data_IF_187745636566
#
_entry.id   IF_187745636566
#
_cell.length_a   1.000
_cell.length_b   1.000
_cell.length_c   1.000
_cell.angle_alpha   90.00
_cell.angle_beta   90.00
_cell.angle_gamma   90.00
#
_symmetry.space_group_name_H-M   'P 1'
#
loop_
_entity.id
_entity.type
_entity.pdbx_description
1 polymer ?
#
# COMPACT_ATOMS: atom_id res chain seq x y z
N UNK A 1 -0.32 1.80 -19.88
CA UNK A 1 -0.10 1.26 -18.79
C UNK A 1 0.60 2.76 -18.41
N UNK A 2 0.32 3.32 -17.10
CA UNK A 2 0.35 4.53 -16.37
C UNK A 2 1.35 3.83 -14.92
N UNK A 3 2.19 4.58 -15.09
CA UNK A 3 2.47 4.36 -13.37
C UNK A 3 2.22 6.05 -12.93
N UNK A 4 1.17 5.59 -11.66
CA UNK A 4 0.35 6.67 -11.06
C UNK A 4 1.14 6.39 -9.93
N UNK A 5 1.27 8.02 -9.61
CA UNK A 5 2.09 8.53 -8.56
C UNK A 5 0.91 9.03 -7.46
N UNK A 6 1.03 9.20 -6.17
CA UNK A 6 -0.03 10.12 -4.94
C UNK A 6 -0.33 11.50 -5.22
N UNK A 7 0.52 12.08 -6.37
CA UNK A 7 0.13 13.63 -7.01
C UNK A 7 -0.57 13.42 -7.76
N UNK A 8 -0.60 12.31 -8.86
CA UNK A 8 -1.37 12.20 -10.16
C UNK A 8 -2.67 11.06 -10.20
N UNK A 9 -2.98 10.38 -8.79
CA UNK A 9 -3.76 9.03 -8.46
C UNK A 9 -5.30 9.63 -8.42
N UNK A 10 -5.24 11.12 -8.28
CA UNK A 10 -6.65 11.80 -8.36
C UNK A 10 -7.52 11.67 -9.31
N UNK A 11 -6.53 11.97 -10.74
CA UNK A 11 -6.85 12.25 -11.83
C UNK A 11 -6.41 11.06 -12.95
N UNK A 12 -5.62 10.36 -12.82
CA UNK A 12 -5.18 8.96 -13.58
C UNK A 12 -5.85 7.88 -13.14
N UNK A 13 -6.81 7.84 -12.12
CA UNK A 13 -7.64 6.66 -11.13
C UNK A 13 -8.59 7.24 -11.07
N UNK A 14 -9.08 8.19 -10.24
CA UNK A 14 -10.63 8.80 -9.95
C UNK A 14 -11.31 8.75 -11.02
N UNK A 15 -10.70 10.14 -11.26
CA UNK A 15 -11.43 10.94 -12.59
C UNK A 15 -11.77 10.03 -13.85
N UNK A 16 -10.06 9.25 -14.13
CA UNK A 16 -10.52 8.25 -15.44
C UNK A 16 -11.18 7.33 -15.34
N UNK A 17 -11.71 6.77 -13.88
CA UNK A 17 -12.93 5.68 -13.36
C UNK A 17 -14.10 6.04 -14.07
N UNK A 18 -14.56 7.24 -13.99
CA UNK A 18 -15.79 7.74 -14.57
C UNK A 18 -16.28 7.54 -16.31
N UNK A 19 -14.92 7.22 -17.10
CA UNK A 19 -14.80 7.02 -18.71
C UNK A 19 -14.46 5.40 -18.86
N UNK A 20 -13.80 4.67 -18.46
CA UNK A 20 -13.46 3.70 -18.23
C UNK A 20 -12.87 2.63 -16.88
N UNK A 21 -13.41 1.82 -16.58
CA UNK A 21 -12.81 0.85 -15.54
C UNK A 21 -11.37 1.18 -15.50
N UNK A 22 -10.49 1.78 -14.22
CA UNK A 22 -9.09 1.53 -14.55
C UNK A 22 -8.77 0.62 -12.70
N UNK A 23 -7.75 -0.55 -13.12
CA UNK A 23 -7.09 -1.24 -12.62
C UNK A 23 -6.23 -0.61 -11.79
N UNK A 24 -6.12 -0.74 -10.36
CA UNK A 24 -4.89 0.10 -9.77
C UNK A 24 -4.42 -1.51 -9.33
N UNK A 25 -2.80 -2.02 -9.27
CA UNK A 25 -1.93 -2.87 -9.51
C UNK A 25 -0.80 -2.08 -8.28
N UNK A 26 -1.01 -2.17 -7.21
CA UNK A 26 -0.25 -2.31 -5.91
C UNK A 26 0.93 -3.27 -5.71
N UNK A 27 2.30 -2.64 -6.20
CA UNK A 27 3.33 -3.74 -6.33
C UNK A 27 4.33 -2.82 -5.05
N UNK A 28 5.44 -4.04 -5.48
CA UNK A 28 6.92 -2.87 -5.01
C UNK A 28 7.98 -3.62 -5.10
N UNK A 29 9.07 -3.41 -5.53
CA UNK A 29 10.56 -3.70 -6.07
C UNK A 29 11.13 -5.17 -5.43
N UNK A 30 10.43 -5.26 -3.89
CA UNK A 30 10.78 -6.14 -2.93
C UNK A 30 10.12 -7.42 -3.30
N UNK A 31 8.71 -7.29 -3.96
CA UNK A 31 7.53 -7.96 -4.01
C UNK A 31 7.90 -9.33 -4.76
N UNK A 32 8.57 -10.32 -4.69
CA UNK A 32 8.82 -11.76 -5.26
C UNK A 32 7.40 -12.34 -6.08
N UNK A 33 6.43 -12.15 -5.59
CA UNK A 33 5.19 -12.46 -5.93
C UNK A 33 4.83 -11.66 -7.32
N UNK A 34 5.01 -10.45 -6.99
CA UNK A 34 4.47 -9.41 -8.11
C UNK A 34 5.03 -9.74 -9.24
N UNK A 35 6.21 -9.87 -9.62
CA UNK A 35 7.07 -10.07 -10.74
C UNK A 35 6.48 -11.44 -11.76
N UNK A 36 5.51 -11.96 -11.28
CA UNK A 36 5.14 -13.25 -11.92
C UNK A 36 3.48 -12.92 -12.34
N UNK A 37 3.03 -11.84 -11.23
CA UNK A 37 1.12 -10.84 -11.38
C UNK A 37 1.18 -9.96 -12.69
N UNK A 38 2.51 -8.94 -12.53
CA UNK A 38 2.42 -7.96 -13.37
C UNK A 38 2.73 -7.95 -15.03
N UNK A 39 3.33 -9.00 -15.71
CA UNK A 39 3.19 -9.33 -16.88
C UNK A 39 2.09 -10.50 -17.50
N UNK A 40 0.81 -10.79 -16.35
CA UNK A 40 -0.10 -11.45 -16.53
C UNK A 40 -1.26 -10.23 -16.50
N UNK A 41 -0.99 -9.28 -15.75
CA UNK A 41 -1.74 -8.50 -15.79
C UNK A 41 -2.17 -6.84 -16.71
N UNK A 42 -0.43 -7.08 -17.52
CA UNK A 42 -0.31 -5.99 -18.76
C UNK A 42 -0.65 -7.16 -19.99
N UNK A 43 -0.29 -7.87 -20.15
CA UNK A 43 -1.52 -8.92 -21.12
C UNK A 43 -2.40 -9.09 -21.28
N UNK A 44 -3.35 -8.89 -20.05
CA UNK A 44 -4.83 -9.38 -20.25
C UNK A 44 -5.62 -7.94 -20.70
N UNK A 45 -5.41 -7.18 -19.97
CA UNK A 45 -5.76 -5.27 -19.77
C UNK A 45 -5.10 -5.25 -21.32
N UNK A 46 -3.99 -5.49 -22.07
CA UNK A 46 -3.89 -5.07 -23.39
C UNK A 46 -5.15 -5.94 -24.29
N UNK A 47 -4.93 -6.99 -24.01
CA UNK A 47 -6.20 -7.95 -24.89
C UNK A 47 -7.43 -7.11 -24.83
N UNK A 48 -7.65 -6.29 -23.35
CA UNK A 48 -8.94 -5.50 -23.67
C UNK A 48 -9.47 -4.34 -24.05
N UNK A 49 -8.43 -3.96 -25.25
CA UNK A 49 -8.08 -2.84 -26.29
C UNK A 49 -8.53 -1.44 -25.81
N UNK A 50 -8.19 -1.04 -24.59
CA UNK A 50 -8.68 -0.27 -24.01
C UNK A 50 -10.22 0.28 -22.99
N UNK A 51 -10.66 -0.97 -23.14
CA UNK A 51 -12.04 -0.81 -22.22
C UNK A 51 -11.80 -1.03 -20.74
N UNK A 52 -10.31 -1.27 -20.61
CA UNK A 52 -9.80 -1.49 -19.27
C UNK A 52 -8.67 -0.50 -19.20
N UNK A 53 -8.75 0.14 -17.78
CA UNK A 53 -6.89 0.84 -17.92
C UNK A 53 -5.82 0.10 -16.89
N UNK A 54 -4.63 0.36 -16.95
CA UNK A 54 -3.59 -0.54 -15.77
C UNK A 54 -3.14 0.58 -15.53
N UNK A 55 -3.17 0.82 -14.19
CA UNK A 55 -2.30 2.20 -13.14
C UNK A 55 -1.41 1.01 -12.55
N UNK A 56 0.20 1.05 -12.32
CA UNK A 56 0.83 0.79 -11.77
C UNK A 56 0.52 1.79 -10.44
N UNK A 57 1.01 1.27 -9.26
CA UNK A 57 1.10 1.90 -8.14
C UNK A 57 2.23 1.44 -7.17
N UNK A 58 3.69 2.06 -7.35
CA UNK A 58 4.82 1.57 -6.27
C UNK A 58 4.30 1.63 -4.73
N UNK A 59 3.84 0.66 -3.82
CA UNK A 59 3.45 1.47 -2.51
C UNK A 59 4.32 1.88 -1.46
N UNK A 60 5.54 1.30 -1.86
CA UNK A 60 6.95 2.19 -1.19
C UNK A 60 7.35 3.70 -1.15
N UNK A 61 6.76 3.81 -2.94
CA UNK A 61 7.16 5.52 -3.25
C UNK A 61 5.61 6.30 -3.31
N UNK A 62 4.22 5.57 -3.03
CA UNK A 62 3.04 6.17 -2.94
C UNK A 62 2.63 5.68 -1.69
N UNK A 63 3.08 6.27 -0.24
CA UNK A 63 2.58 5.96 0.77
C UNK A 63 0.81 6.43 1.25
N UNK A 64 0.72 7.43 0.40
CA UNK A 64 -0.90 7.96 0.47
C UNK A 64 -1.58 7.04 -0.13
N UNK A 65 -1.90 6.78 -1.60
CA UNK A 65 -2.68 5.86 -2.01
C UNK A 65 -2.58 4.21 -1.00
N UNK A 66 -1.35 4.05 -0.91
CA UNK A 66 -1.06 2.93 0.14
C UNK A 66 -2.08 2.77 1.22
N UNK A 67 -2.11 3.68 1.61
CA UNK A 67 -3.28 4.30 3.31
C UNK A 67 -4.17 4.09 2.86
N UNK A 68 -5.08 5.07 1.65
CA UNK A 68 -5.73 5.10 0.83
C UNK A 68 -6.91 3.66 0.95
N UNK A 69 -6.42 2.86 0.02
CA UNK A 69 -6.36 1.30 -0.19
C UNK A 69 -6.10 0.26 1.33
N UNK A 70 -5.91 0.95 2.29
CA UNK A 70 -5.77 0.21 3.36
C UNK A 70 -4.67 -1.20 2.87
N UNK A 71 -3.75 -1.07 2.35
CA UNK A 71 -3.03 -2.12 2.12
C UNK A 71 -2.13 -2.62 3.04
N UNK A 72 -3.26 -4.45 3.34
CA UNK A 72 -1.93 -4.54 4.40
C UNK A 72 -1.34 -5.91 4.33
N UNK A 73 -1.10 -6.09 2.51
CA UNK A 73 -0.21 -7.05 1.98
C UNK A 73 -0.63 -6.98 0.20
N UNK A 74 1.35 -7.07 -0.28
CA UNK A 74 1.54 -7.17 -1.64
C UNK A 74 1.31 -8.69 -2.32
N UNK A 75 1.29 -8.58 -3.57
CA UNK A 75 0.76 -7.60 -4.70
C UNK A 75 -0.83 -7.57 -4.31
N UNK A 76 -1.95 -6.21 -4.04
CA UNK A 76 -3.06 -5.91 -4.17
C UNK A 76 -3.58 -5.24 -5.40
N UNK A 77 -4.50 -5.83 -5.94
CA UNK A 77 -5.32 -5.57 -7.14
C UNK A 77 -6.48 -4.96 -6.68
N UNK A 78 -7.08 -3.81 -7.33
CA UNK A 78 -8.61 -3.24 -6.87
C UNK A 78 -9.02 -2.47 -8.74
N UNK A 79 -10.40 -2.69 -8.82
CA UNK A 79 -10.91 -2.19 -9.61
C UNK A 79 -11.75 -1.18 -8.90
N UNK A 80 -11.32 0.20 -9.65
CA UNK A 80 -12.03 1.48 -9.70
C UNK A 80 -12.95 1.69 -10.90
N UNK A 81 -14.26 1.75 -10.39
CA UNK A 81 -15.47 2.78 -11.57
C UNK A 81 -16.04 3.46 -11.05
N UNK A 82 -16.23 4.82 -11.53
CA UNK A 82 -17.13 5.68 -11.16
C UNK A 82 -16.58 6.57 -9.67
N UNK A 83 -15.41 6.43 -9.24
CA UNK A 83 -14.41 6.64 -8.11
C UNK A 83 -14.65 5.46 -7.21
N UNK A 84 -15.17 4.98 -7.03
CA UNK A 84 -15.13 3.35 -6.17
C UNK A 84 -14.72 2.70 -6.64
N UNK A 85 -14.28 1.70 -5.75
CA UNK A 85 -13.62 0.14 -5.60
C UNK A 85 -14.67 -0.63 -5.90
N UNK A 86 -15.10 -1.20 -6.78
CA UNK A 86 -15.93 -2.30 -7.56
C UNK A 86 -15.56 -3.40 -7.22
N UNK A 87 -14.32 -3.82 -7.54
CA UNK A 87 -13.79 -5.31 -7.32
C UNK A 87 -12.41 -5.22 -6.41
N UNK A 88 -11.98 -6.24 -5.97
CA UNK A 88 -10.19 -6.79 -6.24
C UNK A 88 -10.12 -7.70 -5.61
N UNK A 89 -8.61 -8.25 -5.51
CA UNK A 89 -8.22 -9.57 -5.21
C UNK A 89 -6.69 -8.89 -4.23
N UNK A 90 -6.05 -10.06 -3.16
CA UNK A 90 -4.73 -9.83 -3.05
C UNK A 90 -3.99 -11.07 -3.51
N UNK A 91 -3.13 -11.02 -2.91
CA UNK A 91 -1.94 -12.23 -3.81
C UNK A 91 -1.68 -12.40 -5.38
N UNK A 92 -0.73 -13.12 -5.67
CA UNK A 92 -0.81 -13.57 -7.15
C UNK A 92 -1.67 -14.31 -7.00
N UNK A 93 -2.45 -13.46 -8.13
CA UNK A 93 -3.31 -14.78 -8.87
C UNK A 93 -2.61 -15.45 -10.36
N UNK A 94 -3.30 -16.35 -10.50
CA UNK A 94 -3.00 -17.02 -11.81
C UNK A 94 -4.17 -16.41 -13.29
N UNK A 95 -3.58 -16.46 -14.36
CA UNK A 95 -4.10 -15.66 -15.78
C UNK A 95 -5.54 -16.30 -15.87
N UNK A 96 -6.10 -17.36 -15.84
CA UNK A 96 -7.45 -17.73 -15.72
C UNK A 96 -8.22 -16.66 -15.25
N UNK A 97 -7.89 -16.43 -13.46
CA UNK A 97 -8.23 -15.53 -12.56
C UNK A 97 -8.29 -14.09 -12.87
N UNK A 98 -7.43 -13.49 -13.66
CA UNK A 98 -7.27 -12.32 -13.82
C UNK A 98 -7.80 -12.00 -15.27
N UNK A 99 -8.06 -13.00 -16.28
CA UNK A 99 -9.03 -12.61 -17.43
C UNK A 99 -10.40 -12.80 -16.55
N UNK A 100 -11.00 -13.67 -15.70
CA UNK A 100 -12.47 -13.64 -14.93
C UNK A 100 -12.77 -12.25 -14.42
N UNK A 101 -11.79 -11.48 -13.88
CA UNK A 101 -11.65 -10.27 -13.15
C UNK A 101 -11.85 -9.02 -14.17
N UNK A 102 -10.96 -9.08 -15.49
CA UNK A 102 -11.32 -8.33 -16.46
C UNK A 102 -12.43 -7.77 -17.26
N UNK A 103 -12.74 -9.55 -17.16
CA UNK A 103 -14.28 -9.42 -18.06
C UNK A 103 -15.33 -9.48 -17.32
N UNK A 104 -15.39 -9.70 -16.11
CA UNK A 104 -16.22 -8.73 -15.38
C UNK A 104 -16.38 -7.46 -15.26
N UNK A 105 -15.42 -6.94 -15.27
CA UNK A 105 -15.18 -5.22 -15.27
C UNK A 105 -15.79 -4.78 -16.47
N UNK A 106 -15.78 -5.00 -17.71
CA UNK A 106 -15.77 -5.22 -19.10
C UNK A 106 -17.25 -5.01 -19.24
N UNK A 107 -17.96 -6.20 -18.48
CA UNK A 107 -19.53 -6.54 -18.58
C UNK A 107 -20.17 -5.56 -17.71
N UNK A 108 -20.06 -5.26 -16.35
CA UNK A 108 -20.06 -4.21 -15.41
C UNK A 108 -20.44 -2.90 -16.25
N UNK A 109 -19.02 -1.94 -17.60
CA UNK A 109 -19.32 -0.93 -17.75
C UNK A 109 -20.20 -0.98 -19.17
N UNK A 110 -21.00 -2.46 -19.57
CA UNK A 110 -22.19 -2.14 -20.52
C UNK A 110 -23.18 -2.41 -20.32
N UNK A 111 -23.31 -3.33 -18.64
CA UNK A 111 -24.73 -3.16 -17.98
C UNK A 111 -25.17 -1.59 -17.13
N UNK A 112 -24.28 -1.23 -16.74
CA UNK A 112 -24.78 0.05 -16.75
C UNK A 112 -24.78 1.41 -17.17
N UNK A 113 -24.66 1.26 -18.35
CA UNK A 113 -25.34 2.21 -19.52
C UNK A 113 -26.94 1.85 -19.69
N UNK A 114 -27.46 1.12 -18.83
CA UNK A 114 -28.68 1.14 -18.46
C UNK A 114 -29.18 1.31 -17.78
N UNK A 115 -28.93 1.90 -16.34
CA UNK A 115 -29.34 1.89 -14.43
C UNK A 115 -28.86 3.66 -14.48
N UNK A 116 -29.53 4.06 -14.14
CA UNK A 116 -29.53 5.16 -13.68
C UNK A 116 -29.58 5.46 -12.53
N UNK A 117 -29.49 6.10 -11.66
CA UNK A 117 -29.33 6.75 -10.16
C UNK A 117 -29.37 5.52 -8.65
N UNK A 118 -28.53 6.56 -7.79
CA UNK A 118 -28.26 5.84 -6.45
C UNK A 118 -27.18 4.75 -6.26
N UNK A 119 -26.40 5.65 -5.55
CA UNK A 119 -25.92 6.78 -4.64
C UNK A 119 -26.09 6.03 -3.19
N UNK A 120 -24.73 6.46 -2.55
CA UNK A 120 -24.60 6.12 -1.36
C UNK A 120 -24.91 4.68 -0.40
N UNK A 121 -23.89 4.14 0.00
CA UNK A 121 -23.05 4.77 0.96
C UNK A 121 -23.54 4.85 2.76
N UNK A 122 -24.40 3.62 3.11
CA UNK A 122 -24.03 2.96 4.84
C UNK A 122 -23.89 1.77 5.58
N UNK A 123 -22.84 1.50 6.26
CA UNK A 123 -22.67 0.33 6.97
C UNK A 123 -23.85 -0.15 7.70
N UNK A 124 -24.06 -1.51 7.64
CA UNK A 124 -24.96 -2.72 8.36
C UNK A 124 -24.95 -2.81 9.73
N UNK A 125 -25.26 -1.60 10.26
CA UNK A 125 -24.70 -1.70 11.99
C UNK A 125 -26.46 -2.24 12.58
N UNK A 126 -26.63 -2.49 13.63
CA UNK A 126 -28.11 -3.23 14.08
C UNK A 126 -28.50 -4.53 14.15
N UNK A 127 -29.61 -5.05 14.55
CA UNK A 127 -30.26 -5.06 16.24
C UNK A 127 -30.00 -6.54 16.56
N UNK A 128 -29.90 -6.97 17.96
CA UNK A 128 -30.62 -8.13 18.62
C UNK A 128 -32.05 -8.89 18.07
N UNK A 129 -32.59 -10.08 19.24
CA UNK A 129 -31.89 -10.84 20.13
C UNK A 129 -32.16 -12.03 20.39
N UNK A 130 -31.23 -13.08 21.56
CA UNK A 130 -32.04 -14.24 22.38
C UNK A 130 -31.92 -15.41 22.11
N UNK A 131 -31.80 -16.23 23.03
CA UNK A 131 -32.17 -15.98 24.66
C UNK A 131 -31.09 -17.42 25.42
N UNK A 132 -30.77 -16.71 26.65
CA UNK A 132 -30.81 -17.80 27.64
C UNK A 132 -30.33 -18.70 28.26
N UNK A 133 -29.66 -19.05 28.75
CA UNK A 133 -29.22 -20.01 29.85
C UNK A 133 -28.48 -19.24 30.93
N UNK A 134 -28.94 -19.31 32.01
CA UNK A 134 -28.72 -19.32 33.33
C UNK A 134 -26.96 -19.49 34.02
N UNK A 135 -26.57 -18.53 35.17
CA UNK A 135 -25.21 -18.18 35.92
C UNK A 135 -25.20 -18.85 36.77
N UNK A 136 -24.80 -19.12 38.07
CA UNK A 136 -22.99 -18.39 38.47
C UNK A 136 -22.13 -19.27 38.76
N UNK A 137 -21.14 -19.01 39.19
CA UNK A 137 -20.58 -17.90 40.06
C UNK A 137 -18.67 -17.95 40.15
N UNK A 138 -18.22 -17.17 40.85
CA UNK A 138 -16.73 -17.15 41.02
C UNK A 138 -16.06 -15.93 41.42
N UNK A 139 -16.79 -14.69 42.12
CA UNK A 139 -15.34 -13.72 43.14
C UNK A 139 -14.21 -13.41 43.24
N UNK A 140 -13.98 -12.25 43.15
CA UNK A 140 -13.00 -11.66 43.66
C UNK A 140 -11.54 -11.74 43.16
N UNK A 141 -10.95 -10.45 42.32
CA UNK A 141 -10.03 -9.33 42.41
C UNK A 141 -8.62 -9.81 42.80
N UNK A 142 -7.71 -8.72 41.16
CA UNK A 142 -7.05 -7.89 41.80
C UNK A 142 -7.23 -6.69 40.68
N UNK A 143 -6.83 -5.55 40.04
CA UNK A 143 -6.30 -4.62 41.13
C UNK A 143 -5.16 -4.16 40.57
N UNK A 144 -5.44 -2.87 39.65
CA UNK A 144 -4.38 -1.71 38.96
C UNK A 144 -3.36 -1.56 39.35
N UNK A 145 -2.31 -1.38 38.78
CA UNK A 145 -2.61 -0.10 38.43
C UNK A 145 -2.15 0.69 37.22
N UNK A 146 -2.84 1.85 36.84
CA UNK A 146 -2.33 3.03 35.68
C UNK A 146 -1.20 3.76 35.61
N UNK A 147 -1.36 4.53 34.55
CA UNK A 147 -0.39 5.60 33.55
C UNK A 147 1.25 4.63 33.24
N UNK A 148 1.41 5.22 32.07
CA UNK A 148 1.77 6.38 31.45
C UNK A 148 1.19 6.76 30.51
N UNK A 149 0.55 8.09 30.29
CA UNK A 149 -0.09 8.67 29.07
C UNK A 149 1.25 9.49 28.74
N UNK A 150 2.03 9.22 27.29
CA UNK A 150 3.21 10.47 27.05
C UNK A 150 2.71 10.82 25.69
N UNK A 151 1.93 11.69 25.31
CA UNK A 151 2.02 12.60 23.87
C UNK A 151 3.63 13.21 24.27
N UNK A 152 3.94 12.64 22.66
CA UNK A 152 5.49 13.38 22.82
C UNK A 152 5.38 13.40 21.41
N UNK A 153 4.83 14.09 20.73
CA UNK A 153 4.48 14.97 19.17
C UNK A 153 4.59 13.67 17.89
N UNK A 154 4.47 14.80 16.56
CA UNK A 154 4.58 13.38 15.50
C UNK A 154 6.02 14.28 15.44
N UNK A 155 6.66 13.15 15.27
CA UNK A 155 8.35 13.60 14.70
C UNK A 155 8.73 14.26 13.59
N UNK A 156 9.12 15.46 14.04
CA UNK A 156 9.82 16.28 13.21
C UNK A 156 9.67 16.26 11.85
N UNK A 157 9.15 16.13 10.59
CA UNK A 157 9.84 15.62 9.21
C UNK A 157 11.05 15.54 9.91
N UNK A 158 11.46 14.06 9.47
CA UNK A 158 12.97 13.37 8.99
C UNK A 158 13.28 14.02 7.53
N UNK A 159 14.08 14.90 7.60
CA UNK A 159 14.53 15.16 6.53
C UNK A 159 15.32 14.47 5.81
N UNK A 160 14.39 13.46 4.95
CA UNK A 160 15.03 12.20 4.37
C UNK A 160 16.83 12.85 3.47
N UNK A 161 16.03 13.28 2.37
CA UNK A 161 17.03 14.27 1.72
C UNK A 161 18.30 14.61 2.39
N UNK A 162 17.95 15.52 3.92
CA UNK A 162 18.93 16.11 5.01
C UNK A 162 20.17 15.26 5.43
N UNK A 163 19.36 13.45 6.03
CA UNK A 163 19.94 12.21 6.47
C UNK A 163 21.07 11.39 5.22
N UNK A 164 20.31 11.41 3.95
CA UNK A 164 21.50 11.16 2.91
C UNK A 164 22.25 11.72 2.57
N UNK A 165 22.16 12.87 2.65
CA UNK A 165 23.65 13.91 2.37
C UNK A 165 24.21 13.50 3.13
N UNK A 166 24.62 13.69 4.31
CA UNK A 166 25.03 13.10 5.43
C UNK A 166 25.34 11.77 5.64
N UNK A 167 24.83 10.96 4.94
CA UNK A 167 24.98 9.55 4.81
C UNK A 167 26.73 9.96 3.32
N UNK A 168 26.36 9.87 2.51
CA UNK A 168 27.44 10.98 1.60
C UNK A 168 28.22 11.13 2.24
N UNK A 169 28.25 11.94 2.67
CA UNK A 169 29.54 12.86 3.35
C UNK A 169 30.30 11.86 4.39
N UNK A 170 29.85 11.07 5.09
CA UNK A 170 30.10 10.37 6.03
C UNK A 170 30.81 8.62 5.31
N UNK A 171 30.35 8.49 4.49
CA UNK A 171 30.45 7.11 3.84
C UNK A 171 32.19 7.55 2.93
N UNK A 172 33.31 8.35 2.83
CA UNK A 172 34.47 8.16 2.65
C UNK A 172 35.54 7.59 3.87
N UNK A 173 34.85 8.05 5.09
CA UNK A 173 35.31 8.40 6.07
C UNK A 173 34.77 7.15 6.98
N UNK A 174 33.96 5.78 6.92
CA UNK A 174 33.30 5.05 8.15
C UNK A 174 34.54 3.94 8.32
N UNK A 175 35.84 3.80 7.12
CA UNK A 175 36.80 2.75 7.02
C UNK A 175 37.82 3.62 7.89
N UNK A 176 38.10 4.85 8.09
CA UNK A 176 39.53 5.56 8.58
C UNK A 176 38.98 5.83 9.82
N UNK A 177 37.79 6.47 10.53
CA UNK A 177 37.13 7.07 11.56
C UNK A 177 36.05 5.90 11.92
N UNK A 178 35.67 5.79 13.45
CA UNK A 178 35.04 5.02 13.64
C UNK A 178 33.81 6.08 14.35
N UNK A 179 33.84 7.03 14.79
CA UNK A 179 32.94 7.49 14.90
C UNK A 179 32.25 8.19 13.40
N UNK A 180 32.84 8.12 12.17
CA UNK A 180 31.73 8.46 11.12
C UNK A 180 31.12 6.90 11.13
N UNK A 181 31.27 5.73 11.26
CA UNK A 181 30.66 4.42 11.37
C UNK A 181 29.79 4.54 12.34
N UNK A 182 29.49 5.46 13.57
CA UNK A 182 28.81 5.20 14.57
C UNK A 182 27.94 6.22 14.00
N UNK A 183 28.16 7.10 13.60
CA UNK A 183 27.32 8.57 13.14
C UNK A 183 26.21 7.92 12.03
N UNK A 184 27.52 7.23 11.20
CA UNK A 184 26.52 6.41 9.86
C UNK A 184 25.48 5.24 10.13
N UNK A 185 25.69 4.28 11.22
CA UNK A 185 25.12 4.06 11.52
C UNK A 185 23.71 4.17 12.62
N UNK A 186 24.15 5.49 13.46
CA UNK A 186 22.59 6.26 13.69
C UNK A 186 22.27 6.67 12.51
N UNK A 187 22.24 7.52 11.44
CA UNK A 187 21.83 8.04 10.65
C UNK A 187 20.84 6.90 9.83
N UNK A 188 21.51 5.70 9.71
CA UNK A 188 20.31 4.64 9.15
C UNK A 188 19.08 3.73 10.45
N UNK A 189 19.45 4.14 11.81
CA UNK A 189 18.21 3.94 12.37
C UNK A 189 17.08 4.43 12.36
N UNK A 190 17.55 6.36 12.89
CA UNK A 190 17.03 7.71 11.94
C UNK A 190 15.85 6.87 10.98
N UNK A 191 16.73 7.05 9.56
CA UNK A 191 16.06 6.66 8.54
C UNK A 191 15.08 5.77 8.69
N UNK A 192 15.33 5.13 9.72
CA UNK A 192 13.87 3.29 9.81
C UNK A 192 14.22 2.46 9.01
N UNK A 193 13.81 1.55 9.49
CA UNK A 193 14.47 0.12 8.81
C UNK A 193 13.23 -0.27 7.48
N UNK A 194 12.56 0.75 7.08
CA UNK A 194 11.66 0.68 6.32
C UNK A 194 11.63 1.31 5.10
N UNK A 195 13.01 2.47 5.35
CA UNK A 195 12.77 2.98 4.09
C UNK A 195 13.85 2.13 2.68
N UNK A 196 13.53 2.65 1.55
CA UNK A 196 14.39 1.91 0.68
C UNK A 196 15.75 1.89 0.60
N UNK A 197 16.00 3.38 0.73
CA UNK A 197 17.71 3.71 0.56
C UNK A 197 18.09 2.79 1.84
N UNK A 198 17.76 2.82 2.98
CA UNK A 198 18.30 2.34 3.91
C UNK A 198 18.84 0.99 3.59
N UNK A 199 18.24 -0.27 2.94
CA UNK A 199 19.29 -1.32 2.18
C UNK A 199 20.33 -1.16 1.26
N UNK A 200 20.24 -0.24 0.32
CA UNK A 200 21.36 0.21 -0.61
C UNK A 200 22.35 1.30 0.25
N UNK A 201 22.48 1.80 1.23
CA UNK A 201 23.31 2.51 2.18
C UNK A 201 24.00 1.58 3.09
N UNK A 202 23.31 0.21 3.73
CA UNK A 202 24.14 -0.96 3.97
C UNK A 202 25.12 -1.82 3.22
N UNK A 203 24.54 -1.59 2.01
CA UNK A 203 25.53 -2.19 1.02
C UNK A 203 26.48 -1.36 0.86
N UNK A 204 26.52 -0.44 0.40
CA UNK A 204 27.82 0.77 0.08
C UNK A 204 28.53 0.87 1.54
N UNK A 205 27.89 0.78 2.84
CA UNK A 205 28.59 0.57 4.19
C UNK A 205 29.33 -0.46 4.23
N UNK A 206 29.07 -2.05 3.64
CA UNK A 206 29.47 -2.95 3.64
C UNK A 206 31.02 -3.21 2.60
N UNK A 207 30.49 -2.37 1.36
CA UNK A 207 31.48 -2.16 0.53
C UNK A 207 32.65 -1.36 0.83
N UNK A 208 32.12 -0.02 1.42
CA UNK A 208 33.20 0.31 1.90
C UNK A 208 34.22 -0.33 2.54
N UNK A 209 33.70 -0.77 3.88
CA UNK A 209 34.36 -1.95 5.20
C UNK A 209 35.28 -2.52 4.43
N UNK A 210 34.91 -3.45 3.14
CA UNK A 210 35.72 -4.82 2.81
C UNK A 210 36.96 -4.05 1.99
#
# INVERSE_FOLDING_TARGET
MADVTDATFAVDVVERSHTVPVVVDLWAEWCGPCKQLGPILDKVIGEAQGLVELAKVDVDANPQVSQAFQVQSIPAVYAMKDGQVVDGFMGAQGEPAVVEFVQKLINMSDAESAADEGGEGETPADPEAGAFISMPDGEQAIGEPAVIEADSAPAPPVDVEAIEAELETLLPNVKLEDEARERFVALLDELGNDHPSTNDWRRRLTTALY
#
